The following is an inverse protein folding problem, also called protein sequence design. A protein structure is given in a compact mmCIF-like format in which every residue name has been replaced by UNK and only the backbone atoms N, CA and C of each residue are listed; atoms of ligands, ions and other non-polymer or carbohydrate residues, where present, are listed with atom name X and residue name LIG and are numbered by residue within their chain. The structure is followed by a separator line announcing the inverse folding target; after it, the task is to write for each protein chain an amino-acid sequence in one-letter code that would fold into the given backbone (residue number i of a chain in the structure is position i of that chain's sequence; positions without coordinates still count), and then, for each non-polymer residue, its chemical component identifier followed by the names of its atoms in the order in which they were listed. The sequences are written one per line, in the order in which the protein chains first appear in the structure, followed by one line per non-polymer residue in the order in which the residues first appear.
data_IF_907487343137
#
_entry.id   IF_907487343137
#
_cell.length_a   1.000
_cell.length_b   1.000
_cell.length_c   1.000
_cell.angle_alpha   90.00
_cell.angle_beta   90.00
_cell.angle_gamma   90.00
#
_symmetry.space_group_name_H-M   'P 1'
#
loop_
_entity.id
_entity.type
_entity.pdbx_description
1 polymer ?
#
# COMPACT_ATOMS: atom_id res chain seq x y z
N UNK A 1 -26.09 22.32 -7.74
CA UNK A 1 -25.70 21.51 -8.62
C UNK A 1 -24.30 21.17 -9.60
N UNK A 2 -23.92 22.88 -9.72
CA UNK A 2 -22.56 23.05 -11.09
C UNK A 2 -21.77 23.00 -9.88
N UNK A 3 -21.81 23.59 -8.79
CA UNK A 3 -20.49 23.24 -7.26
C UNK A 3 -20.47 22.31 -7.05
N UNK A 4 -21.32 20.93 -6.79
CA UNK A 4 -21.64 19.89 -6.47
C UNK A 4 -20.20 18.92 -8.21
N UNK A 5 -21.08 19.40 -9.16
CA UNK A 5 -19.83 18.70 -10.55
C UNK A 5 -18.88 19.10 -10.20
N UNK A 6 -18.56 20.55 -10.26
CA UNK A 6 -17.15 20.96 -10.37
C UNK A 6 -16.37 19.99 -9.27
N UNK A 7 -16.93 20.29 -8.09
CA UNK A 7 -15.95 19.41 -7.15
C UNK A 7 -15.49 18.30 -7.15
N UNK A 8 -16.44 17.18 -8.13
CA UNK A 8 -16.07 15.90 -8.17
C UNK A 8 -15.45 15.74 -9.60
N UNK A 9 -15.67 16.39 -10.95
CA UNK A 9 -14.90 16.52 -11.36
C UNK A 9 -13.39 16.71 -11.10
N UNK A 10 -12.66 17.46 -10.40
CA UNK A 10 -11.62 18.09 -9.64
C UNK A 10 -11.12 17.00 -8.94
N UNK A 11 -12.20 16.11 -7.76
CA UNK A 11 -11.54 14.53 -7.17
C UNK A 11 -10.74 13.61 -8.21
N UNK A 12 -12.03 13.66 -9.01
CA UNK A 12 -11.63 12.67 -9.81
C UNK A 12 -10.36 12.70 -11.00
N UNK A 13 -10.17 13.93 -11.45
CA UNK A 13 -9.36 14.13 -12.21
C UNK A 13 -7.37 13.98 -11.52
N UNK A 14 -8.01 14.39 -10.18
CA UNK A 14 -6.73 14.78 -9.29
C UNK A 14 -6.67 13.30 -8.55
N UNK A 15 -7.70 12.25 -8.63
CA UNK A 15 -7.12 10.96 -8.04
C UNK A 15 -6.89 10.36 -9.19
N UNK A 16 -6.92 10.44 -10.82
CA UNK A 16 -6.51 9.71 -11.52
C UNK A 16 -4.93 10.20 -11.78
N UNK A 17 -4.79 11.38 -11.61
CA UNK A 17 -2.82 12.01 -11.40
C UNK A 17 -2.23 11.09 -10.67
N UNK A 18 -2.91 11.46 -9.06
CA UNK A 18 -2.10 10.90 -8.12
C UNK A 18 -2.05 9.46 -8.23
N UNK A 19 -2.86 8.40 -8.75
CA UNK A 19 -2.91 7.13 -8.32
C UNK A 19 -1.66 6.70 -10.04
N UNK A 20 -1.73 7.37 -10.61
CA UNK A 20 -0.52 7.54 -12.17
C UNK A 20 0.89 7.41 -11.29
N UNK A 21 0.79 8.40 -10.84
CA UNK A 21 2.23 8.61 -9.99
C UNK A 21 2.75 7.79 -8.90
N UNK A 22 1.79 7.42 -7.97
CA UNK A 22 1.71 6.72 -7.05
C UNK A 22 2.42 4.95 -7.85
N UNK A 23 1.30 4.74 -8.42
CA UNK A 23 1.97 3.16 -9.07
C UNK A 23 3.09 3.29 -9.93
N UNK A 24 2.78 4.01 -10.93
CA UNK A 24 4.35 4.47 -11.21
C UNK A 24 5.74 3.98 -10.61
N UNK A 25 5.72 5.27 -9.88
CA UNK A 25 6.82 5.10 -8.43
C UNK A 25 6.80 4.15 -7.93
N UNK A 26 6.15 3.02 -7.41
CA UNK A 26 5.79 1.98 -7.11
C UNK A 26 6.29 0.76 -7.22
N UNK A 27 6.00 0.86 -8.60
CA UNK A 27 6.49 -0.50 -9.82
C UNK A 27 8.02 0.18 -10.21
N UNK A 28 8.42 0.92 -10.81
CA UNK A 28 9.75 1.70 -10.95
C UNK A 28 11.15 0.96 -9.85
N UNK A 29 11.73 0.51 -11.19
CA UNK A 29 13.08 -0.13 -10.38
C UNK A 29 12.73 -1.11 -9.60
N UNK A 30 11.81 -1.97 -9.38
CA UNK A 30 11.02 -3.09 -8.90
C UNK A 30 11.41 -2.58 -7.07
N UNK A 31 10.85 -1.26 -7.03
CA UNK A 31 10.74 -0.64 -5.61
C UNK A 31 9.87 -1.54 -4.91
N UNK A 32 8.47 -2.23 -5.45
CA UNK A 32 8.15 -3.16 -4.77
C UNK A 32 8.42 -3.90 -3.99
N UNK A 33 9.61 -4.60 -4.83
CA UNK A 33 10.30 -5.77 -4.30
C UNK A 33 11.22 -5.98 -3.45
N UNK A 34 11.77 -4.43 -3.69
CA UNK A 34 12.80 -3.87 -2.86
C UNK A 34 12.65 -3.59 -1.31
N UNK A 35 10.84 -3.08 -1.13
CA UNK A 35 10.20 -2.50 -0.11
C UNK A 35 9.83 -3.95 0.67
N UNK A 36 10.21 -5.18 0.15
CA UNK A 36 9.56 -5.98 1.26
C UNK A 36 10.25 -6.43 2.43
N UNK A 37 11.90 -6.25 2.03
CA UNK A 37 13.16 -6.56 2.68
C UNK A 37 13.57 -5.47 3.36
N UNK A 38 12.99 -4.25 3.74
CA UNK A 38 12.91 -3.50 4.31
C UNK A 38 12.59 -3.26 5.59
N UNK A 39 13.40 -2.98 6.79
CA UNK A 39 13.37 -2.76 8.08
C UNK A 39 11.63 -1.93 8.48
N UNK A 40 12.04 -0.93 8.11
CA UNK A 40 10.10 0.21 8.00
C UNK A 40 9.78 0.15 7.25
N UNK A 41 9.10 -1.62 6.91
CA UNK A 41 7.90 -1.62 6.14
C UNK A 41 6.98 -1.01 5.76
N UNK A 42 6.65 0.61 5.54
CA UNK A 42 5.15 0.69 5.11
C UNK A 42 3.70 -0.43 5.51
N UNK A 43 2.97 -0.07 6.33
CA UNK A 43 1.80 -0.81 6.82
C UNK A 43 0.99 -0.80 5.22
N UNK A 44 0.38 -1.71 4.71
CA UNK A 44 -0.40 -1.84 3.77
C UNK A 44 -0.41 -1.31 2.34
N UNK A 45 0.37 -0.93 1.84
CA UNK A 45 0.94 -0.07 1.22
C UNK A 45 -0.35 -0.05 -0.45
N UNK A 46 -1.26 -0.93 -0.31
CA UNK A 46 -2.30 -1.55 -1.22
C UNK A 46 -3.45 -0.27 -0.98
N UNK A 47 -3.72 0.18 0.87
CA UNK A 47 -4.42 0.77 1.33
C UNK A 47 -3.67 2.30 1.04
N UNK A 48 -2.71 2.51 1.01
CA UNK A 48 -1.76 4.06 0.86
C UNK A 48 -2.31 4.25 -0.62
N UNK A 49 -2.18 3.76 -1.91
CA UNK A 49 -2.56 3.86 -2.95
C UNK A 49 -4.45 4.38 -3.39
N UNK A 50 -4.67 3.24 -2.34
CA UNK A 50 -6.25 3.26 -2.80
C UNK A 50 -6.95 4.02 -2.54
N UNK A 51 -7.25 3.60 -0.61
CA UNK A 51 -7.64 4.54 0.22
C UNK A 51 -7.45 5.97 0.82
N UNK A 52 -5.92 5.76 0.99
CA UNK A 52 -5.33 7.21 1.47
C UNK A 52 -5.41 8.00 0.69
N UNK A 53 -4.63 8.14 -0.70
CA UNK A 53 -5.02 8.73 -2.00
C UNK A 53 -6.28 9.64 -1.57
N UNK A 54 -7.11 8.45 -2.08
CA UNK A 54 -8.66 9.05 -2.21
C UNK A 54 -9.25 10.12 -1.00
N UNK A 55 -9.14 9.45 0.44
CA UNK A 55 -9.38 10.17 0.87
C UNK A 55 -8.73 11.45 1.86
N UNK A 56 -7.43 11.57 1.05
CA UNK A 56 -6.35 12.60 1.13
C UNK A 56 -7.08 13.78 0.37
N UNK A 57 -7.74 13.56 -0.96
CA UNK A 57 -8.09 14.32 -1.89
C UNK A 57 -9.10 14.96 -1.40
N UNK A 58 -10.36 14.10 -1.64
CA UNK A 58 -11.46 14.68 -0.43
C UNK A 58 -11.71 14.50 0.28
N UNK A 59 -10.40 15.34 1.51
CA UNK A 59 -10.19 15.79 2.69
C UNK A 59 -9.55 16.91 2.31
N UNK A 60 -9.11 17.26 1.59
CA UNK A 60 -8.13 18.52 1.55
C UNK A 60 -9.40 19.64 0.66
N UNK A 61 -10.21 19.24 -0.21
CA UNK A 61 -11.00 19.60 -1.25
C UNK A 61 -12.23 20.08 0.32
N UNK A 62 -12.62 19.35 0.71
CA UNK A 62 -13.43 19.51 1.70
C UNK A 62 -12.84 20.56 2.71
N UNK A 63 -11.62 20.52 3.22
CA UNK A 63 -11.01 21.37 4.50
C UNK A 63 -10.84 22.94 3.48
N UNK A 64 -10.26 22.97 2.54
CA UNK A 64 -10.00 23.87 1.55
C UNK A 64 -11.57 25.04 1.41
N UNK A 65 -12.20 24.34 0.84
CA UNK A 65 -13.48 25.53 0.60
C UNK A 65 -13.99 25.55 1.80
N UNK A 66 -14.58 24.32 3.05
CA UNK A 66 -14.73 25.12 4.40
C UNK A 66 -13.73 25.89 5.05
N UNK A 67 -12.48 26.01 4.51
CA UNK A 67 -12.01 27.52 5.24
C UNK A 67 -11.95 28.82 4.78
N UNK A 68 -12.36 28.50 3.33
CA UNK A 68 -12.59 29.60 2.41
C UNK A 68 -13.72 30.53 2.71
N UNK A 69 -14.74 29.20 2.70
CA UNK A 69 -16.48 30.11 3.36
C UNK A 69 -16.32 30.52 4.82
N UNK A 70 -15.58 29.61 5.49
CA UNK A 70 -15.30 30.14 6.71
C UNK A 70 -14.54 31.80 7.05
N UNK A 71 -14.29 32.07 6.46
CA UNK A 71 -13.07 32.92 5.83
C UNK A 71 -13.96 34.40 5.71
N UNK A 72 -14.53 34.19 4.24
CA UNK A 72 -15.59 35.01 3.85
C UNK A 72 -16.74 35.00 4.49
N UNK A 73 -17.47 34.40 5.42
CA UNK A 73 -18.26 34.38 6.12
C UNK A 73 -18.28 34.91 7.24
N UNK A 74 -16.75 35.13 7.73
CA UNK A 74 -16.08 35.94 9.05
C UNK A 74 -16.38 37.18 8.50
N UNK A 75 -15.47 37.28 7.64
CA UNK A 75 -15.11 38.90 7.03
C UNK A 75 -16.70 39.43 7.56
N UNK A 76 -17.44 38.85 6.12
CA UNK A 76 -18.85 39.41 5.70
C UNK A 76 -19.49 40.41 7.44
N UNK A 77 -19.96 39.01 8.20
CA UNK A 77 -20.83 38.76 9.12
C UNK A 77 -20.19 39.86 10.14
N UNK A 78 -18.95 39.93 10.54
CA UNK A 78 -18.08 41.16 11.43
C UNK A 78 -18.43 42.26 10.87
N UNK A 79 -18.13 42.19 9.58
CA UNK A 79 -18.44 43.71 9.55
C UNK A 79 -19.91 44.50 9.41
N UNK A 80 -21.25 43.61 8.99
CA UNK A 80 -22.42 43.62 9.57
C UNK A 80 -22.81 43.76 11.19
N UNK A 81 -22.09 43.19 11.56
CA UNK A 81 -21.94 42.90 13.34
C UNK A 81 -21.35 44.11 14.00
N UNK A 82 -20.49 44.85 13.03
CA UNK A 82 -20.14 46.24 13.70
C UNK A 82 -20.29 47.04 13.22
N UNK A 83 -20.94 47.44 11.86
CA UNK A 83 -22.17 48.24 11.54
C UNK A 83 -23.82 48.30 13.05
N UNK A 84 -24.12 46.96 12.95
CA UNK A 84 -25.42 47.29 14.14
C UNK A 84 -24.95 46.87 15.57
N UNK A 85 -23.54 47.12 15.82
CA UNK A 85 -23.04 46.90 17.63
C UNK A 85 -23.28 48.44 17.83
N UNK A 86 -23.74 48.46 19.11
CA UNK A 86 -23.76 49.94 19.90
C UNK A 86 -22.96 49.68 20.96
N UNK A 87 -23.45 50.74 22.02
CA UNK A 87 -22.21 50.46 23.37
C UNK A 87 -22.99 49.29 24.25
N UNK A 88 -22.37 48.50 24.73
CA UNK A 88 -22.50 47.87 25.60
C UNK A 88 -22.18 47.79 26.70
N UNK A 89 -23.22 48.30 27.68
CA UNK A 89 -22.61 48.68 29.17
C UNK A 89 -22.83 46.84 29.96
N UNK A 90 -21.77 46.74 30.14
CA UNK A 90 -22.06 45.08 31.13
C UNK A 90 -21.15 46.07 32.52
N UNK A 91 -22.02 45.89 33.52
CA UNK A 91 -21.13 45.80 34.84
C UNK A 91 -20.39 47.28 34.63
N UNK A 92 -21.30 48.08 34.67
CA UNK A 92 -20.82 49.57 34.45
C UNK A 92 -20.14 50.01 33.67
N UNK A 93 -19.34 49.41 33.36
CA UNK A 93 -18.30 49.40 31.47
C UNK A 93 -19.05 49.63 30.23
N UNK A 94 -19.05 50.77 30.13
CA UNK A 94 -19.33 51.28 28.68
C UNK A 94 -18.46 50.92 27.63
N UNK A 95 -18.50 49.89 26.45
CA UNK A 95 -18.12 49.31 25.90
C UNK A 95 -18.30 49.58 24.39
N UNK A 96 -17.68 50.49 23.18
CA UNK A 96 -18.32 50.35 22.26
C UNK A 96 -18.03 49.38 21.36
N UNK A 97 -18.75 48.94 20.37
CA UNK A 97 -18.81 48.20 19.39
C UNK A 97 -18.76 46.46 20.60
N UNK A 98 -18.99 46.39 22.03
CA UNK A 98 -18.67 45.75 22.91
C UNK A 98 -19.20 44.14 22.68
N UNK A 99 -20.53 44.29 22.08
CA UNK A 99 -21.31 42.70 21.17
C UNK A 99 -20.00 41.69 20.18
N UNK A 100 -19.51 42.86 19.25
CA UNK A 100 -18.46 41.93 18.72
C UNK A 100 -17.31 41.31 19.33
N UNK A 101 -16.79 41.93 20.41
CA UNK A 101 -15.72 41.75 21.43
C UNK A 101 -16.24 40.42 22.03
N UNK A 102 -17.30 40.57 22.64
CA UNK A 102 -17.44 39.38 23.35
C UNK A 102 -18.03 38.48 22.88
N UNK A 103 -18.59 38.18 21.99
CA UNK A 103 -19.04 37.20 20.54
C UNK A 103 -17.42 36.56 20.17
N UNK A 104 -16.33 37.16 19.94
CA UNK A 104 -14.98 36.26 20.01
C UNK A 104 -14.68 35.72 21.11
N UNK A 105 -14.42 36.41 22.15
CA UNK A 105 -14.19 36.00 23.14
C UNK A 105 -14.87 34.46 23.77
N UNK A 106 -16.07 34.80 23.48
CA UNK A 106 -17.04 33.79 23.94
C UNK A 106 -16.72 32.45 22.97
N UNK A 107 -16.89 32.54 21.40
CA UNK A 107 -16.40 31.58 20.26
C UNK A 107 -14.90 31.06 20.52
N UNK A 108 -13.84 31.89 21.16
CA UNK A 108 -12.48 31.22 21.89
C UNK A 108 -12.51 30.57 22.79
N UNK A 109 -13.27 30.83 23.53
CA UNK A 109 -13.48 30.15 24.85
C UNK A 109 -14.33 28.91 24.73
N UNK A 110 -15.29 28.47 23.94
CA UNK A 110 -15.78 27.82 23.58
C UNK A 110 -14.96 26.27 22.68
N UNK A 111 -14.43 27.73 21.95
CA UNK A 111 -13.08 26.57 21.03
C UNK A 111 -11.78 25.84 21.75
N UNK A 112 -11.51 26.79 22.81
CA UNK A 112 -10.48 26.17 23.70
C UNK A 112 -11.10 25.16 24.60
N UNK A 113 -12.35 24.99 25.09
CA UNK A 113 -12.73 23.88 26.13
C UNK A 113 -13.10 22.83 25.09
N UNK A 114 -14.18 23.12 23.73
CA UNK A 114 -14.12 22.18 22.77
C UNK A 114 -12.97 20.79 22.15
N UNK A 115 -11.79 21.33 21.85
CA UNK A 115 -10.66 21.34 21.86
C UNK A 115 -9.95 20.52 23.22
N UNK A 116 -9.64 20.98 24.24
CA UNK A 116 -9.49 20.13 25.57
C UNK A 116 -10.31 18.96 25.77
N UNK A 117 -12.21 19.16 25.42
CA UNK A 117 -12.58 17.77 25.81
C UNK A 117 -12.53 16.79 24.58
N UNK A 118 -12.03 17.45 22.97
CA UNK A 118 -11.86 16.63 21.76
C UNK A 118 -10.55 15.98 21.97
N UNK A 119 -9.76 16.37 22.35
CA UNK A 119 -8.31 15.20 22.34
C UNK A 119 -8.00 14.36 22.79
N UNK A 120 -8.40 13.92 23.47
CA UNK A 120 -8.23 12.12 23.80
C UNK A 120 -8.80 11.06 22.60
N UNK A 121 -9.79 11.85 21.70
CA UNK A 121 -10.21 11.23 20.59
C UNK A 121 -9.38 11.20 19.73
N UNK A 122 -8.11 12.17 19.42
CA UNK A 122 -7.55 11.84 18.54
C UNK A 122 -6.81 10.06 18.51
N UNK A 123 -6.26 9.55 19.92
CA UNK A 123 -5.80 8.62 20.66
C UNK A 123 -6.69 7.23 20.19
N UNK A 124 -7.79 7.41 20.47
CA UNK A 124 -8.99 6.55 20.43
C UNK A 124 -9.63 6.61 19.04
N UNK A 125 -9.37 7.22 17.89
CA UNK A 125 -9.82 7.15 16.42
C UNK A 125 -8.31 6.43 16.10
N UNK A 126 -7.23 6.72 16.30
CA UNK A 126 -6.04 6.15 16.21
C UNK A 126 -6.11 4.72 16.61
N UNK A 127 -6.15 4.62 17.20
CA UNK A 127 -6.22 3.00 18.05
C UNK A 127 -7.20 2.24 17.49
N UNK A 128 -8.66 2.74 16.76
CA UNK A 128 -10.02 1.98 15.95
C UNK A 128 -9.06 1.47 14.92
N UNK A 129 -8.42 2.20 14.10
CA UNK A 129 -8.03 2.14 12.65
C UNK A 129 -6.86 0.78 12.78
N UNK A 130 -6.18 1.13 14.00
CA UNK A 130 -5.00 0.11 14.35
C UNK A 130 -5.86 -1.05 14.75
N UNK A 131 -6.85 -1.51 15.42
CA UNK A 131 -7.52 -2.37 15.84
C UNK A 131 -8.28 -2.96 14.56
N UNK A 132 -9.00 -2.25 13.95
CA UNK A 132 -9.66 -2.61 12.63
C UNK A 132 -8.63 -3.28 11.55
N UNK A 133 -7.63 -2.92 11.58
CA UNK A 133 -6.45 -3.29 10.56
C UNK A 133 -6.09 -4.70 11.47
N UNK A 134 -5.37 -4.67 12.67
CA UNK A 134 -4.96 -5.95 13.76
C UNK A 134 -6.68 -7.26 13.50
N UNK A 135 -7.52 -6.82 13.08
CA UNK A 135 -8.48 -7.88 12.89
C UNK A 135 -8.61 -8.47 11.78
N UNK A 136 -8.69 -6.92 10.97
CA UNK A 136 -9.01 -7.96 9.12
C UNK A 136 -7.58 -8.57 8.83
N UNK A 137 -6.67 -8.20 9.36
CA UNK A 137 -5.19 -9.73 9.28
C UNK A 137 -5.63 -10.33 9.83
N UNK A 138 -5.86 -10.84 10.80
CA UNK A 138 -6.50 -12.33 11.42
C UNK A 138 -7.53 -13.01 10.69
N UNK A 139 -8.65 -12.30 10.32
CA UNK A 139 -9.47 -12.78 9.27
C UNK A 139 -9.17 -13.36 7.84
N UNK A 140 -8.22 -12.51 7.40
CA UNK A 140 -7.03 -12.94 5.89
C UNK A 140 -6.39 -14.07 6.44
N UNK A 141 -5.72 -13.98 7.57
CA UNK A 141 -4.93 -15.50 7.96
C UNK A 141 -5.53 -16.59 8.17
N UNK A 142 -6.44 -16.42 8.48
CA UNK A 142 -7.63 -18.04 8.64
C UNK A 142 -8.43 -18.01 7.17
N UNK A 143 -8.70 -16.95 6.50
CA UNK A 143 -9.06 -17.69 5.00
C UNK A 143 -7.60 -18.09 4.40
N UNK A 144 -7.07 -17.43 4.51
CA UNK A 144 -5.34 -17.65 3.97
C UNK A 144 -4.77 -19.50 3.96
N UNK A 145 -5.18 -20.03 5.21
CA UNK A 145 -4.81 -21.02 5.73
C UNK A 145 -5.66 -21.98 6.25
N UNK A 146 -7.41 -21.58 5.66
CA UNK A 146 -8.34 -22.31 6.15
C UNK A 146 -8.31 -23.58 5.90
N UNK A 147 -7.85 -24.46 4.48
CA UNK A 147 -7.65 -25.61 4.64
C UNK A 147 -6.31 -26.54 5.61
N UNK A 148 -5.52 -25.43 6.08
CA UNK A 148 -4.48 -26.23 6.83
C UNK A 148 -5.26 -26.06 8.48
N UNK A 149 -6.24 -25.44 8.70
CA UNK A 149 -7.00 -24.93 9.94
C UNK A 149 -7.88 -26.16 10.21
N UNK A 150 -8.79 -26.53 9.01
CA UNK A 150 -9.73 -27.54 8.63
C UNK A 150 -9.03 -28.82 9.10
N UNK A 151 -7.98 -29.24 8.79
CA UNK A 151 -7.23 -30.30 8.85
C UNK A 151 -6.81 -30.37 10.27
N UNK A 152 -6.48 -29.58 11.38
CA UNK A 152 -6.17 -29.60 12.94
C UNK A 152 -7.36 -29.04 13.42
N UNK A 153 -8.66 -29.12 13.10
CA UNK A 153 -9.45 -29.02 13.85
C UNK A 153 -9.38 -28.03 14.88
N UNK A 154 -8.86 -26.60 14.04
CA UNK A 154 -8.37 -25.62 14.66
C UNK A 154 -9.76 -24.60 15.54
N UNK A 155 -10.83 -24.47 14.66
CA UNK A 155 -11.96 -23.46 14.65
C UNK A 155 -12.56 -23.31 15.87
N UNK A 156 -11.96 -23.55 16.92
CA UNK A 156 -12.63 -22.86 18.14
C UNK A 156 -11.28 -22.15 18.96
N UNK A 157 -10.14 -22.57 18.49
CA UNK A 157 -8.91 -21.70 18.83
C UNK A 157 -9.00 -20.22 17.96
N UNK A 158 -9.13 -20.23 16.74
CA UNK A 158 -9.31 -19.23 16.04
C UNK A 158 -10.09 -18.53 16.16
N UNK A 159 -11.61 -18.97 16.68
CA UNK A 159 -12.90 -18.33 17.55
C UNK A 159 -12.74 -17.22 18.56
N UNK A 160 -12.07 -18.15 19.70
CA UNK A 160 -11.26 -17.59 20.68
C UNK A 160 -10.44 -15.91 19.96
N UNK A 161 -9.43 -16.48 19.68
CA UNK A 161 -8.50 -15.48 18.79
C UNK A 161 -9.25 -14.14 18.61
N UNK A 162 -9.87 -14.72 17.26
CA UNK A 162 -11.09 -13.45 16.82
C UNK A 162 -11.76 -12.83 17.85
N UNK A 163 -12.61 -13.52 18.40
CA UNK A 163 -13.28 -12.88 19.45
C UNK A 163 -12.78 -12.27 20.53
N UNK A 164 -11.36 -12.33 21.21
CA UNK A 164 -10.70 -11.60 21.88
C UNK A 164 -10.12 -10.44 21.37
N UNK A 165 -9.66 -10.27 20.13
CA UNK A 165 -9.35 -9.28 19.03
C UNK A 165 -10.65 -8.10 18.95
N UNK A 166 -11.99 -8.55 18.55
CA UNK A 166 -13.13 -8.21 18.20
C UNK A 166 -13.74 -7.27 19.46
N UNK A 167 -13.33 -7.66 20.97
CA UNK A 167 -13.83 -7.37 22.33
C UNK A 167 -13.02 -6.30 22.34
N UNK A 168 -11.47 -5.78 21.90
CA UNK A 168 -11.09 -4.88 21.91
C UNK A 168 -11.08 -3.40 21.00
N UNK A 169 -11.82 -4.17 19.95
CA UNK A 169 -12.19 -3.28 19.39
C UNK A 169 -13.66 -2.29 19.79
N UNK A 170 -14.68 -3.09 20.30
CA UNK A 170 -16.06 -2.88 21.00
C UNK A 170 -15.47 -2.24 22.26
N UNK A 171 -14.57 -2.83 22.82
CA UNK A 171 -13.83 -1.66 24.00
C UNK A 171 -13.80 -0.01 23.95
N UNK A 172 -13.05 -0.08 22.61
CA UNK A 172 -11.78 1.09 22.45
C UNK A 172 -13.49 1.96 21.26
N UNK A 173 -14.12 1.44 20.59
CA UNK A 173 -16.03 1.79 20.60
C UNK A 173 -16.60 2.96 21.66
N UNK A 174 -16.41 1.87 22.88
CA UNK A 174 -17.28 2.15 24.05
C UNK A 174 -16.66 3.52 24.58
N UNK A 175 -15.28 3.52 24.46
CA UNK A 175 -14.81 4.48 25.11
C UNK A 175 -14.34 6.21 24.24
N UNK A 176 -15.14 5.84 22.88
CA UNK A 176 -15.18 6.84 21.91
C UNK A 176 -16.61 7.48 21.94
N UNK A 177 -17.72 6.45 22.03
CA UNK A 177 -18.74 6.88 22.23
C UNK A 177 -18.81 7.77 23.41
N UNK A 178 -18.26 7.59 24.76
CA UNK A 178 -18.62 8.10 26.08
C UNK A 178 -18.02 9.32 25.55
N UNK A 179 -16.51 9.52 24.94
CA UNK A 179 -16.38 11.06 24.83
C UNK A 179 -16.92 11.44 24.00
N UNK A 180 -17.77 11.37 22.97
CA UNK A 180 -18.36 12.04 21.61
C UNK A 180 -19.66 13.02 22.51
N UNK A 181 -20.24 11.60 23.34
CA UNK A 181 -21.12 12.08 24.18
C UNK A 181 -21.21 13.77 25.01
N UNK A 182 -20.03 13.95 25.51
CA UNK A 182 -19.48 14.45 26.50
C UNK A 182 -18.77 15.76 25.06
N UNK A 183 -18.78 15.31 24.37
CA UNK A 183 -18.17 16.85 23.36
C UNK A 183 -19.62 17.07 23.17
N UNK A 184 -20.46 16.18 22.50
CA UNK A 184 -21.67 16.50 21.52
C UNK A 184 -22.80 17.54 22.61
N UNK A 185 -22.54 17.21 23.99
CA UNK A 185 -23.42 17.62 25.41
C UNK A 185 -22.94 18.55 25.50
N UNK A 186 -21.08 19.10 25.35
CA UNK A 186 -20.66 20.61 25.35
C UNK A 186 -21.45 21.03 24.34
N UNK A 187 -20.97 20.85 22.99
CA UNK A 187 -21.27 21.50 21.40
C UNK A 187 -22.45 22.14 21.77
N UNK A 188 -23.43 20.99 22.11
CA UNK A 188 -24.71 21.59 22.30
C UNK A 188 -25.29 22.58 23.19
N UNK A 189 -24.89 22.42 24.39
CA UNK A 189 -25.10 23.69 25.27
C UNK A 189 -24.52 24.87 24.65
N UNK A 190 -23.16 25.33 24.22
CA UNK A 190 -23.10 26.63 23.67
C UNK A 190 -23.48 26.63 22.83
N UNK A 191 -23.81 25.69 21.66
CA UNK A 191 -24.87 26.32 20.48
C UNK A 191 -26.42 26.92 21.26
N UNK A 192 -27.32 26.15 22.30
CA UNK A 192 -28.09 26.71 22.88
C UNK A 192 -27.85 27.74 23.51
N UNK A 193 -27.35 28.36 24.13
CA UNK A 193 -26.62 29.39 24.93
C UNK A 193 -26.48 30.90 23.66
N UNK A 194 -25.37 30.25 22.68
CA UNK A 194 -25.31 31.22 21.70
C UNK A 194 -26.97 31.73 20.93
N UNK A 195 -27.65 30.73 20.89
CA UNK A 195 -28.84 31.42 20.09
C UNK A 195 -29.62 32.39 20.78
N UNK A 196 -29.56 32.62 22.41
CA UNK A 196 -29.84 33.53 23.39
C UNK A 196 -29.39 34.51 23.53
N UNK A 197 -27.86 34.46 23.20
CA UNK A 197 -26.66 35.22 24.07
C UNK A 197 -27.16 37.06 23.41
N UNK A 198 -27.24 36.96 21.95
CA UNK A 198 -27.42 38.17 21.12
C UNK A 198 -29.01 38.82 21.33
N UNK A 199 -29.53 38.14 21.61
CA UNK A 199 -31.08 38.48 22.46
C UNK A 199 -31.29 38.64 23.53
N UNK A 200 -30.45 38.25 24.43
CA UNK A 200 -30.44 39.02 25.91
C UNK A 200 -29.29 40.05 25.89
N UNK A 201 -27.92 40.14 25.22
CA UNK A 201 -27.08 41.53 24.77
C UNK A 201 -27.78 42.86 24.15
N UNK A 202 -28.86 42.47 23.29
CA UNK A 202 -30.07 43.40 22.64
C UNK A 202 -31.45 44.00 22.66
N UNK A 203 -31.80 42.85 23.72
CA UNK A 203 -33.07 43.65 24.87
C UNK A 203 -33.41 45.07 25.16
N UNK A 204 -31.84 45.15 26.52
CA UNK A 204 -32.18 46.65 26.60
C UNK A 204 -31.87 47.48 25.58
N UNK A 205 -31.61 47.62 24.60
CA UNK A 205 -32.02 48.33 23.57
C UNK A 205 -33.01 48.60 22.80
N UNK A 206 -33.58 47.52 22.89
CA UNK A 206 -34.95 47.20 22.39
C UNK A 206 -35.91 47.90 22.86
N UNK A 207 -35.91 47.68 24.38
CA UNK A 207 -36.85 48.11 25.22
C UNK A 207 -36.72 49.73 25.45
N UNK A 208 -35.28 50.41 24.83
CA UNK A 208 -35.07 51.61 24.90
C UNK A 208 -35.69 52.42 23.86
N UNK A 209 -36.36 51.92 22.46
CA UNK A 209 -36.39 52.16 21.72
C UNK A 209 -34.52 52.76 20.86
N UNK A 210 -33.54 52.00 21.28
CA UNK A 210 -32.57 52.47 20.73
C UNK A 210 -32.52 51.75 18.68
N UNK A 211 -33.23 50.57 18.92
CA UNK A 211 -32.81 49.78 17.99
C UNK A 211 -34.37 49.68 17.45
N UNK A 212 -34.41 48.74 16.31
CA UNK A 212 -36.05 48.30 15.51
C UNK A 212 -35.97 46.67 15.86
N UNK A 213 -37.01 45.92 16.00
CA UNK A 213 -37.15 44.97 16.12
C UNK A 213 -36.11 44.14 14.41
N UNK A 214 -36.08 44.76 13.65
CA UNK A 214 -35.29 44.54 12.38
C UNK A 214 -33.98 44.28 12.49
N UNK A 215 -33.45 45.20 13.30
CA UNK A 215 -31.86 45.67 13.50
C UNK A 215 -31.47 44.14 14.72
N UNK A 216 -32.80 43.75 15.34
CA UNK A 216 -32.59 42.39 16.79
C UNK A 216 -32.42 41.53 15.88
N UNK A 217 -33.67 40.85 14.74
CA UNK A 217 -33.29 39.98 13.87
C UNK A 217 -31.76 40.37 12.97
N UNK A 218 -31.28 41.04 12.87
CA UNK A 218 -30.56 41.13 11.77
C UNK A 218 -29.11 40.49 12.90
N UNK A 219 -29.16 41.19 14.22
CA UNK A 219 -28.14 41.19 14.93
C UNK A 219 -27.96 39.42 14.80
N UNK A 220 -28.87 38.85 15.62
CA UNK A 220 -28.90 37.29 15.92
C UNK A 220 -28.50 36.69 14.80
N UNK A 221 -28.82 36.95 13.26
CA UNK A 221 -28.32 36.01 12.34
C UNK A 221 -26.92 35.99 11.60
N UNK A 222 -26.72 37.85 11.37
CA UNK A 222 -25.53 37.79 11.62
C UNK A 222 -24.92 36.79 12.76
N UNK A 223 -24.69 36.88 14.52
CA UNK A 223 -24.15 36.45 15.01
C UNK A 223 -24.38 34.52 14.87
N UNK A 224 -25.18 34.15 14.66
CA UNK A 224 -25.45 32.94 14.50
C UNK A 224 -24.13 32.30 13.41
N UNK A 225 -24.66 33.40 12.17
CA UNK A 225 -23.69 33.19 10.62
C UNK A 225 -22.51 32.99 11.03
N UNK A 226 -21.87 33.92 12.08
CA UNK A 226 -20.47 34.25 12.26
C UNK A 226 -20.18 33.30 13.74
N UNK A 227 -20.19 33.14 14.51
CA UNK A 227 -20.06 31.66 15.28
C UNK A 227 -20.33 30.51 14.69
N UNK A 228 -20.88 30.09 13.35
CA UNK A 228 -21.12 28.77 12.73
C UNK A 228 -19.21 28.55 11.93
N UNK A 229 -19.10 30.25 10.69
CA UNK A 229 -17.70 30.16 10.90
C UNK A 229 -16.64 30.13 11.37
N UNK A 230 -16.34 30.38 12.59
CA UNK A 230 -15.76 30.86 13.35
C UNK A 230 -15.30 29.25 14.36
N UNK A 231 -16.81 28.43 14.46
CA UNK A 231 -16.34 26.99 15.02
C UNK A 231 -16.09 26.11 13.57
N UNK A 232 -15.79 26.34 12.55
CA UNK A 232 -15.34 25.78 11.43
C UNK A 232 -14.48 25.32 12.20
N UNK A 233 -13.11 25.17 12.67
CA UNK A 233 -11.78 24.63 13.07
C UNK A 233 -12.19 23.79 14.06
N UNK A 234 -13.35 23.78 14.79
CA UNK A 234 -13.65 23.10 16.31
C UNK A 234 -14.47 21.69 15.82
N UNK A 235 -15.23 22.30 15.02
CA UNK A 235 -16.26 21.24 14.03
C UNK A 235 -15.58 19.92 13.29
N UNK A 236 -14.40 20.67 12.42
CA UNK A 236 -13.41 19.88 11.96
C UNK A 236 -11.93 19.42 12.17
N UNK A 237 -11.94 19.67 13.60
CA UNK A 237 -10.61 19.32 14.17
C UNK A 237 -10.69 17.69 13.96
N UNK A 238 -11.59 16.89 14.17
CA UNK A 238 -11.54 15.41 13.71
C UNK A 238 -11.20 15.07 12.29
N UNK A 239 -11.43 15.81 11.73
CA UNK A 239 -10.98 15.07 10.08
C UNK A 239 -9.65 15.98 10.21
N UNK A 240 -9.23 17.35 10.30
CA UNK A 240 -8.17 17.72 10.41
C UNK A 240 -6.95 16.82 10.92
N UNK A 241 -7.42 16.12 11.73
CA UNK A 241 -6.43 15.38 12.41
C UNK A 241 -6.05 13.96 11.70
N UNK A 242 -7.74 13.15 11.08
CA UNK A 242 -7.67 12.29 10.11
C UNK A 242 -6.56 12.61 9.17
N UNK A 243 -6.92 13.63 7.87
CA UNK A 243 -6.49 14.44 6.94
C UNK A 243 -4.54 14.58 7.27
N UNK A 244 -4.36 14.91 8.92
CA UNK A 244 -3.07 14.80 8.98
C UNK A 244 -2.39 13.66 9.41
N UNK A 245 -3.11 12.56 9.42
CA UNK A 245 -2.41 11.33 9.49
C UNK A 245 -2.18 10.59 8.44
N UNK A 246 -3.28 10.50 7.92
CA UNK A 246 -2.81 10.44 6.10
C UNK A 246 -2.16 10.62 5.12
N UNK A 247 -1.95 12.08 5.35
CA UNK A 247 -0.79 12.99 4.85
C UNK A 247 0.93 12.23 5.08
N UNK A 248 0.45 12.30 6.40
CA UNK A 248 1.82 11.53 6.64
C UNK A 248 2.51 10.64 6.59
N UNK A 249 1.05 9.14 6.39
CA UNK A 249 1.22 8.03 5.82
C UNK A 249 1.86 7.97 4.20
N UNK A 250 1.33 8.80 3.51
CA UNK A 250 1.86 8.85 2.08
C UNK A 250 2.71 9.82 1.94
N UNK A 251 2.86 10.74 2.51
CA UNK A 251 4.49 11.19 2.96
C UNK A 251 5.67 10.30 3.10
N UNK A 252 5.56 9.71 4.09
CA UNK A 252 6.28 8.69 4.54
C UNK A 252 6.27 7.55 3.69
N UNK A 253 5.29 7.01 2.68
CA UNK A 253 5.54 6.08 1.77
C UNK A 253 6.38 6.92 0.13
N UNK A 254 6.27 8.17 0.05
CA UNK A 254 6.85 8.63 -0.99
C UNK A 254 7.95 8.48 -0.30
N UNK A 255 8.30 9.27 0.43
CA UNK A 255 9.82 9.16 1.08
C UNK A 255 10.77 8.21 0.57
N UNK A 256 9.91 6.52 1.40
CA UNK A 256 10.69 5.59 1.33
C UNK A 256 11.09 5.19 -0.12
N UNK A 257 9.92 5.87 -1.04
CA UNK A 257 10.37 5.11 -2.44
C UNK A 257 11.42 6.14 -3.36
N UNK A 258 11.62 7.53 -2.24
CA UNK A 258 12.85 8.47 -2.75
C UNK A 258 13.54 7.49 -1.92
N UNK A 259 13.87 7.19 -0.81
CA UNK A 259 15.12 6.80 -0.44
C UNK A 259 15.51 5.17 -1.28
N UNK A 260 14.86 4.88 -1.96
CA UNK A 260 15.51 3.54 -2.28
C UNK A 260 15.58 3.96 -4.01
N UNK A 261 15.20 5.13 -4.37
CA UNK A 261 16.31 5.37 -5.86
C UNK A 261 17.48 6.01 -5.43
N UNK A 262 18.19 6.25 -4.16
CA UNK A 262 19.08 6.89 -3.24
C UNK A 262 20.12 5.48 -3.36
N UNK A 263 19.64 4.83 -2.49
CA UNK A 263 19.87 3.60 -2.34
C UNK A 263 20.66 2.67 -3.23
N UNK A 264 21.52 2.66 -4.06
CA UNK A 264 21.99 1.53 -5.19
C UNK A 264 22.35 0.68 -4.30
N UNK A 265 21.58 -0.58 -3.89
CA UNK A 265 22.69 -1.56 -4.23
C UNK A 265 23.27 -2.09 -5.33
N UNK A 266 24.55 -1.63 -4.99
CA UNK A 266 25.51 -1.68 -5.88
C UNK A 266 25.84 -3.43 -5.87
N UNK A 267 25.37 -3.85 -6.57
CA UNK A 267 25.78 -5.46 -7.33
C UNK A 267 26.56 -4.65 -8.30
N UNK A 268 28.11 -4.99 -8.45
CA UNK A 268 28.92 -4.57 -9.17
C UNK A 268 28.65 -5.99 -10.76
N UNK A 269 27.41 -5.48 -11.32
CA UNK A 269 27.49 -6.47 -12.50
C UNK A 269 28.27 -5.84 -13.68
N UNK A 270 29.24 -6.51 -14.42
CA UNK A 270 29.86 -6.25 -15.60
C UNK A 270 29.05 -6.81 -16.46
N UNK A 271 29.02 -6.05 -18.00
CA UNK A 271 28.42 -6.94 -18.77
C UNK A 271 29.60 -8.06 -19.39
N UNK A 272 29.27 -8.83 -19.72
CA UNK A 272 30.06 -9.65 -21.09
C UNK A 272 29.41 -10.78 -21.46
N UNK A 273 29.95 -11.49 -22.01
CA UNK A 273 29.49 -12.71 -23.11
C UNK A 273 29.29 -14.44 -22.44
N UNK A 274 29.39 -13.87 -21.02
CA UNK A 274 29.36 -15.05 -20.27
C UNK A 274 28.59 -14.73 -18.86
N UNK A 275 28.73 -15.82 -18.48
CA UNK A 275 27.62 -15.50 -16.56
C UNK A 275 29.10 -15.82 -16.12
N UNK A 276 29.69 -15.06 -15.03
CA UNK A 276 31.26 -15.56 -14.45
C UNK A 276 30.94 -14.51 -12.66
N UNK A 277 31.09 -15.38 -11.86
CA UNK A 277 31.75 -14.92 -10.59
C UNK A 277 32.54 -15.03 -10.24
N UNK A 278 33.92 -13.89 -9.98
CA UNK A 278 34.68 -13.89 -9.01
C UNK A 278 35.04 -13.59 -7.82
N UNK A 279 35.63 -14.30 -7.21
CA UNK A 279 35.63 -13.71 -5.47
C UNK A 279 33.80 -13.59 -4.92
N UNK A 280 33.12 -14.30 -5.17
CA UNK A 280 31.85 -13.77 -5.17
C UNK A 280 31.00 -14.53 -3.66
N UNK A 281 30.81 -13.44 -3.05
CA UNK A 281 29.88 -13.80 -1.62
C UNK A 281 28.55 -13.08 -2.06
N UNK A 282 27.88 -13.38 -0.87
CA UNK A 282 26.32 -12.77 -0.41
C UNK A 282 26.32 -12.86 1.30
N UNK A 283 25.52 -11.50 1.48
CA UNK A 283 25.14 -11.57 3.02
C UNK A 283 24.03 -11.82 3.34
N UNK A 284 23.50 -11.65 4.42
CA UNK A 284 22.30 -11.78 5.11
C UNK A 284 21.77 -10.49 5.06
N UNK A 285 20.52 -10.26 5.78
CA UNK A 285 19.57 -8.88 6.11
C UNK A 285 20.55 -8.45 7.25
N UNK A 286 21.20 -9.16 7.97
CA UNK A 286 22.32 -8.63 9.14
C UNK A 286 23.52 -8.23 8.99
N UNK A 287 23.86 -8.11 7.92
CA UNK A 287 25.02 -8.01 6.99
C UNK A 287 26.24 -9.03 7.04
N UNK A 288 25.68 -10.35 7.53
CA UNK A 288 27.03 -11.68 7.91
C UNK A 288 26.91 -12.33 6.43
N UNK A 289 27.63 -12.86 6.27
CA UNK A 289 28.25 -14.20 4.90
C UNK A 289 28.17 -15.00 5.22
N UNK A 290 26.91 -15.19 4.01
CA UNK A 290 26.08 -16.47 4.02
C UNK A 290 27.10 -17.14 2.89
N UNK A 291 27.57 -16.74 2.07
CA UNK A 291 28.12 -17.75 0.87
C UNK A 291 29.95 -16.57 0.50
N UNK A 292 30.87 -17.25 0.37
CA UNK A 292 32.00 -16.80 0.32
C UNK A 292 32.95 -17.44 -0.85
N UNK A 293 33.91 -16.64 -1.31
CA UNK A 293 34.55 -17.04 -2.61
C UNK A 293 34.35 -17.75 -3.07
N UNK A 294 32.96 -17.65 -4.01
CA UNK A 294 32.51 -17.96 -5.47
C UNK A 294 33.45 -17.76 -6.37
N UNK A 295 33.86 -19.25 -7.48
CA UNK A 295 34.22 -18.68 -8.43
C UNK A 295 33.92 -19.85 -9.63
N UNK A 296 33.14 -19.20 -10.61
CA UNK A 296 32.25 -19.82 -11.55
C UNK A 296 32.34 -19.29 -12.58
N UNK A 297 32.69 -19.64 -13.72
CA UNK A 297 32.61 -19.31 -15.48
C UNK A 297 31.34 -20.12 -16.17
N UNK A 298 30.60 -19.70 -16.86
CA UNK A 298 29.68 -20.39 -17.71
C UNK A 298 29.67 -19.79 -18.95
N UNK A 299 29.94 -20.43 -19.84
CA UNK A 299 29.54 -20.06 -21.45
C UNK A 299 28.43 -20.93 -21.97
N UNK A 300 28.24 -19.95 -23.01
CA UNK A 300 27.17 -20.45 -24.14
C UNK A 300 26.91 -22.36 -23.94
N UNK A 301 25.66 -22.49 -23.55
CA UNK A 301 25.20 -24.47 -23.95
C UNK A 301 25.59 -24.72 -22.32
N UNK A 302 26.40 -24.20 -21.51
CA UNK A 302 26.86 -24.75 -20.48
C UNK A 302 25.19 -24.70 -19.37
N UNK A 303 25.15 -25.46 -18.43
CA UNK A 303 24.36 -25.59 -17.44
C UNK A 303 24.74 -25.93 -16.26
N UNK A 304 24.56 -25.39 -15.05
CA UNK A 304 24.88 -25.35 -14.08
C UNK A 304 24.18 -25.95 -13.25
N UNK A 305 24.11 -26.85 -12.24
CA UNK A 305 23.48 -27.50 -11.27
C UNK A 305 23.72 -27.21 -9.64
N UNK A 306 22.97 -26.52 -8.95
CA UNK A 306 23.45 -26.12 -7.47
C UNK A 306 22.93 -27.11 -6.44
N UNK A 307 23.07 -27.66 -5.68
CA UNK A 307 23.24 -28.34 -4.54
C UNK A 307 23.39 -28.01 -3.32
N UNK A 308 23.17 -28.77 -2.15
CA UNK A 308 23.22 -28.90 -1.26
C UNK A 308 21.84 -28.49 0.02
N UNK A 309 22.05 -28.79 0.92
CA UNK A 309 21.09 -28.97 2.37
C UNK A 309 20.14 -27.42 1.85
N UNK A 310 19.10 -27.86 3.02
CA UNK A 310 18.04 -26.68 2.99
C UNK A 310 18.58 -25.64 3.72
N UNK A 311 18.41 -24.25 3.06
CA UNK A 311 19.22 -22.86 4.20
C UNK A 311 20.25 -22.50 3.86
N UNK A 312 21.10 -23.39 2.94
CA UNK A 312 22.54 -22.83 2.41
C UNK A 312 22.62 -21.71 1.43
N UNK A 313 21.20 -20.84 0.90
CA UNK A 313 21.56 -20.06 0.30
C UNK A 313 21.46 -20.37 -1.25
N UNK A 314 20.99 -21.92 -1.88
CA UNK A 314 20.82 -21.79 -3.11
C UNK A 314 20.25 -20.78 -3.52
N UNK A 315 18.80 -20.35 -3.82
CA UNK A 315 18.18 -19.18 -3.85
C UNK A 315 18.28 -18.07 -4.12
N UNK A 316 19.09 -17.44 -2.96
CA UNK A 316 19.75 -16.46 -2.72
C UNK A 316 20.76 -16.22 -3.58
N UNK A 317 22.06 -17.30 -3.90
CA UNK A 317 23.01 -17.25 -4.82
C UNK A 317 21.98 -17.05 -6.09
N UNK A 318 21.20 -17.77 -6.48
CA UNK A 318 20.48 -17.65 -8.17
C UNK A 318 19.77 -16.50 -8.15
N UNK A 319 19.16 -15.98 -6.75
CA UNK A 319 19.10 -14.33 -7.34
C UNK A 319 19.82 -13.11 -7.29
N UNK A 320 21.26 -13.30 -6.81
CA UNK A 320 22.01 -12.54 -6.91
C UNK A 320 22.43 -12.51 -8.52
N UNK A 321 23.04 -13.83 -8.91
CA UNK A 321 23.36 -13.86 -9.80
C UNK A 321 22.83 -13.54 -10.96
N UNK A 322 21.15 -13.31 -11.03
CA UNK A 322 20.26 -12.81 -11.76
C UNK A 322 20.17 -11.45 -11.83
N UNK A 323 20.64 -10.78 -10.18
CA UNK A 323 20.55 -9.01 -10.17
C UNK A 323 19.53 -9.03 -9.40
N UNK A 324 18.77 -9.21 -8.20
CA UNK A 324 17.50 -9.24 -8.07
C UNK A 324 17.89 -9.63 -6.53
N UNK A 325 18.94 -9.91 -5.84
CA UNK A 325 19.35 -10.16 -4.69
C UNK A 325 19.16 -9.00 -3.59
N UNK A 326 18.54 -8.35 -2.94
CA UNK A 326 17.71 -7.38 -2.58
C UNK A 326 18.81 -6.77 -0.94
N UNK A 327 19.94 -7.65 -0.92
CA UNK A 327 21.15 -7.41 -0.02
C UNK A 327 22.20 -7.27 -0.42
N UNK A 328 23.60 -6.89 0.10
CA UNK A 328 24.51 -6.50 -0.42
C UNK A 328 25.86 -8.16 -0.67
N UNK A 329 26.45 -7.77 -1.86
CA UNK A 329 27.19 -8.43 -2.16
C UNK A 329 28.55 -8.73 -2.25
N UNK A 330 29.80 -8.92 -2.32
CA UNK A 330 30.86 -8.93 -2.84
C UNK A 330 31.80 -9.76 -3.49
N UNK A 331 32.48 -9.04 -4.28
CA UNK A 331 33.07 -9.48 -5.69
C UNK A 331 32.56 -8.67 -6.55
N UNK A 332 32.42 -9.29 -7.71
CA UNK A 332 32.10 -9.24 -9.06
C UNK A 332 31.07 -10.43 -9.93
N UNK A 333 30.16 -10.07 -9.95
CA UNK A 333 29.41 -10.71 -11.41
C UNK A 333 29.01 -10.45 -12.33
N UNK A 334 29.85 -10.84 -13.48
CA UNK A 334 29.76 -11.30 -15.24
C UNK A 334 28.54 -11.22 -15.48
N UNK A 335 27.43 -10.97 -16.13
CA UNK A 335 26.34 -11.73 -16.38
C UNK A 335 25.82 -10.96 -18.12
N UNK A 336 25.75 -11.71 -19.45
CA UNK A 336 25.55 -11.25 -20.49
C UNK A 336 24.18 -10.11 -20.04
N UNK A 337 24.65 -8.86 -21.13
CA UNK A 337 23.60 -7.80 -20.93
C UNK A 337 22.32 -8.32 -22.22
N UNK A 338 21.90 -9.25 -22.46
CA UNK A 338 20.76 -10.01 -22.92
C UNK A 338 19.46 -10.34 -22.19
N UNK A 339 18.46 -10.68 -23.13
CA UNK A 339 17.69 -11.46 -22.01
C UNK A 339 18.12 -12.97 -21.52
N UNK A 340 17.35 -12.15 -20.26
CA UNK A 340 17.39 -13.47 -18.86
C UNK A 340 15.91 -13.37 -18.15
N UNK A 341 15.82 -15.42 -17.99
CA UNK A 341 14.57 -15.46 -17.42
C UNK A 341 14.69 -15.89 -15.75
N UNK A 342 14.00 -15.30 -14.99
CA UNK A 342 14.14 -15.81 -13.73
C UNK A 342 13.15 -16.72 -13.63
N UNK A 343 13.08 -17.78 -13.19
CA UNK A 343 11.86 -18.77 -12.95
C UNK A 343 11.81 -18.94 -11.41
N UNK A 344 10.68 -19.00 -10.36
CA UNK A 344 10.80 -18.92 -9.30
C UNK A 344 9.90 -20.48 -8.66
N UNK A 345 9.83 -20.69 -8.11
CA UNK A 345 9.57 -22.51 -7.54
C UNK A 345 8.02 -22.55 -7.74
N UNK A 346 7.57 -21.21 -7.58
CA UNK A 346 5.97 -21.02 -8.42
C UNK A 346 6.16 -20.06 -9.06
N UNK A 347 5.55 -19.88 -10.01
CA UNK A 347 5.39 -19.14 -11.34
C UNK A 347 4.19 -18.13 -10.93
N UNK A 348 4.07 -16.50 -11.01
CA UNK A 348 3.29 -16.16 -11.45
C UNK A 348 2.28 -15.70 -12.49
N UNK A 349 0.58 -16.49 -12.21
CA UNK A 349 -0.16 -16.14 -13.17
C UNK A 349 -0.52 -14.93 -12.61
N UNK A 350 -0.74 -13.96 -14.13
CA UNK A 350 -1.66 -12.18 -13.99
C UNK A 350 -2.87 -13.03 -13.81
N UNK A 351 -4.14 -11.70 -13.56
CA UNK A 351 -5.39 -12.20 -14.05
C UNK A 351 -5.89 -12.14 -15.47
N UNK A 352 -6.79 -12.41 -15.99
CA UNK A 352 -7.30 -12.15 -17.47
C UNK A 352 -7.08 -13.60 -18.47
N UNK A 353 -6.88 -13.53 -19.26
CA UNK A 353 -7.05 -14.59 -20.17
C UNK A 353 -5.63 -15.64 -19.92
N UNK A 354 -5.89 -17.23 -20.26
CA UNK A 354 -4.88 -18.37 -19.96
C UNK A 354 -3.99 -18.12 -20.89
N UNK A 355 -4.32 -17.42 -22.01
CA UNK A 355 -3.43 -16.74 -23.48
C UNK A 355 -2.66 -15.59 -22.58
N UNK A 356 -3.36 -14.58 -22.02
CA UNK A 356 -2.22 -13.70 -21.72
C UNK A 356 -1.63 -13.71 -20.56
N UNK A 357 -1.71 -14.71 -19.73
CA UNK A 357 -1.36 -15.27 -18.32
C UNK A 357 -0.19 -16.28 -18.77
N UNK A 358 -0.19 -17.04 -19.97
CA UNK A 358 1.48 -17.74 -20.38
C UNK A 358 2.26 -17.06 -20.81
N UNK A 359 1.59 -15.98 -21.55
CA UNK A 359 2.39 -15.08 -22.47
C UNK A 359 3.15 -14.04 -21.56
N UNK A 360 2.89 -13.42 -20.66
CA UNK A 360 3.44 -12.89 -19.28
C UNK A 360 5.45 -12.83 -18.95
N UNK A 361 5.97 -12.10 -18.93
CA UNK A 361 5.48 -10.36 -19.44
C UNK A 361 5.04 -9.73 -20.54
N UNK A 362 6.08 -10.11 -21.46
CA UNK A 362 6.06 -9.44 -22.47
C UNK A 362 6.02 -10.26 -24.18
N UNK A 363 5.58 -11.35 -24.07
CA UNK A 363 5.64 -12.45 -25.10
C UNK A 363 4.22 -11.92 -25.68
N UNK A 364 4.04 -12.37 -27.43
CA UNK A 364 2.98 -11.85 -28.09
C UNK A 364 1.08 -12.85 -27.80
N UNK A 365 0.54 -12.67 -27.01
CA UNK A 365 -0.42 -13.35 -27.05
C UNK A 365 -0.88 -14.56 -28.38
N UNK A 366 -0.80 -13.95 -29.18
CA UNK A 366 -1.01 -14.39 -31.02
C UNK A 366 0.51 -15.15 -31.73
N UNK A 367 1.29 -15.49 -30.61
CA UNK A 367 2.70 -15.93 -31.06
C UNK A 367 2.38 -17.60 -31.74
N UNK A 368 3.20 -17.68 -33.05
CA UNK A 368 2.45 -18.78 -33.65
C UNK A 368 3.35 -20.10 -32.86
N UNK A 369 4.18 -20.17 -32.08
CA UNK A 369 4.31 -21.41 -31.70
C UNK A 369 3.75 -21.45 -30.40
N UNK A 370 2.54 -20.80 -29.77
CA UNK A 370 2.04 -21.30 -28.67
C UNK A 370 1.31 -21.98 -28.53
N UNK A 371 0.41 -22.71 -29.41
CA UNK A 371 -0.02 -23.55 -29.59
C UNK A 371 0.46 -25.21 -29.34
N UNK A 372 1.65 -25.04 -30.32
CA UNK A 372 2.61 -26.50 -30.08
C UNK A 372 3.11 -26.26 -29.11
N UNK A 373 3.87 -25.47 -28.42
CA UNK A 373 4.40 -24.96 -27.14
C UNK A 373 3.81 -25.29 -26.24
N UNK A 374 2.45 -25.52 -26.42
CA UNK A 374 1.79 -25.93 -25.10
C UNK A 374 1.86 -27.55 -25.25
N UNK A 375 1.57 -28.22 -26.63
CA UNK A 375 1.32 -29.54 -27.05
C UNK A 375 2.84 -30.37 -25.98
N UNK A 376 3.64 -29.52 -26.47
CA UNK A 376 4.93 -30.19 -26.28
C UNK A 376 5.71 -29.96 -24.65
N UNK A 377 5.16 -28.86 -24.39
CA UNK A 377 4.45 -29.42 -22.36
C UNK A 377 3.71 -29.68 -21.47
N UNK A 378 2.95 -30.81 -22.88
CA UNK A 378 1.62 -31.44 -21.94
C UNK A 378 0.48 -30.73 -21.48
N UNK A 379 0.60 -29.30 -22.08
CA UNK A 379 -1.02 -28.65 -21.25
C UNK A 379 -1.67 -28.86 -22.86
N UNK A 380 -2.35 -29.51 -23.96
CA UNK A 380 -2.79 -29.25 -24.29
C UNK A 380 -4.30 -29.04 -24.26
N UNK A 381 -4.53 -29.74 -23.19
CA UNK A 381 -6.25 -29.59 -22.66
C UNK A 381 -6.60 -28.73 -22.21
N UNK A 382 -5.35 -27.46 -22.43
CA UNK A 382 -6.23 -26.05 -22.21
C UNK A 382 -6.21 -25.54 -23.34
N UNK A 383 -5.73 -25.89 -24.97
CA UNK A 383 -5.48 -25.05 -26.17
C UNK A 383 -7.91 -24.70 -26.16
N UNK A 384 -8.70 -25.18 -26.01
CA UNK A 384 -10.39 -24.68 -26.26
C UNK A 384 -10.44 -23.42 -25.26
N UNK A 385 -9.29 -23.22 -23.56
CA UNK A 385 -9.79 -22.36 -22.61
C UNK A 385 -8.42 -21.32 -22.81
N UNK A 386 -7.82 -20.98 -23.76
CA UNK A 386 -7.29 -20.28 -24.00
C UNK A 386 -7.46 -18.76 -23.47
N UNK A 387 -8.66 -18.55 -24.55
CA UNK A 387 -9.41 -17.58 -24.45
C UNK A 387 -9.87 -17.38 -23.41
N UNK A 388 -10.41 -17.88 -22.41
CA UNK A 388 -11.22 -18.20 -21.22
C UNK A 388 -10.68 -17.39 -19.60
N UNK A 389 -11.28 -16.08 -19.88
CA UNK A 389 -10.28 -15.61 -18.57
C UNK A 389 -11.23 -15.79 -17.45
N UNK A 390 -10.32 -16.23 -16.21
CA UNK A 390 -10.14 -16.84 -14.92
C UNK A 390 -9.34 -16.44 -14.08
N UNK A 391 -9.59 -17.10 -12.71
CA UNK A 391 -8.04 -16.67 -11.42
C UNK A 391 -7.27 -18.35 -11.98
N UNK A 392 -6.51 -18.17 -13.01
CA UNK A 392 -5.59 -19.67 -13.37
C UNK A 392 -4.40 -19.65 -12.72
N UNK A 393 -4.38 -18.79 -12.13
CA UNK A 393 -3.50 -19.54 -10.62
C UNK A 393 -4.37 -20.42 -9.31
N UNK A 394 -5.52 -20.34 -9.07
CA UNK A 394 -5.80 -21.45 -8.56
C UNK A 394 -6.80 -22.55 -8.91
N UNK A 395 -6.59 -22.26 -10.25
CA UNK A 395 -7.18 -23.55 -11.55
C UNK A 395 -5.82 -24.89 -11.73
N UNK A 396 -4.90 -24.05 -12.03
CA UNK A 396 -3.83 -24.66 -12.51
C UNK A 396 -3.14 -25.13 -11.26
N UNK A 397 -2.63 -26.62 -11.52
CA UNK A 397 -2.20 -27.34 -10.27
C UNK A 397 -1.02 -27.36 -10.42
N UNK A 398 0.07 -27.20 -8.88
CA UNK A 398 1.29 -27.12 -9.07
C UNK A 398 2.18 -27.45 -9.85
N UNK A 399 2.11 -28.29 -10.83
CA UNK A 399 2.93 -29.16 -12.05
C UNK A 399 2.48 -28.54 -12.96
N UNK A 400 0.99 -28.58 -13.37
CA UNK A 400 0.98 -27.13 -14.59
C UNK A 400 1.68 -26.15 -14.59
N UNK A 401 1.66 -25.24 -13.69
CA UNK A 401 2.15 -24.00 -13.09
C UNK A 401 3.70 -23.99 -13.89
N UNK A 402 4.23 -25.34 -13.15
CA UNK A 402 5.68 -25.53 -13.33
C UNK A 402 5.43 -25.73 -15.28
N UNK A 403 4.90 -26.03 -15.64
CA UNK A 403 4.94 -26.65 -17.24
C UNK A 403 4.36 -25.08 -17.99
N UNK A 404 4.03 -23.93 -17.44
CA UNK A 404 3.71 -22.80 -17.85
C UNK A 404 5.05 -22.02 -18.41
N UNK A 405 6.05 -22.66 -16.89
CA UNK A 405 7.03 -21.90 -17.12
C UNK A 405 7.83 -22.06 -18.08
N UNK A 406 8.23 -23.62 -18.17
CA UNK A 406 8.82 -23.45 -19.31
C UNK A 406 8.28 -23.51 -20.43
N UNK A 407 6.99 -23.19 -21.23
CA UNK A 407 6.20 -23.04 -21.78
C UNK A 407 7.02 -21.28 -22.55
N UNK A 408 7.15 -20.43 -21.46
CA UNK A 408 7.86 -18.89 -20.85
C UNK A 408 8.98 -18.66 -21.69
N UNK A 409 9.73 -20.14 -21.42
CA UNK A 409 11.31 -20.54 -22.05
C UNK A 409 11.40 -20.66 -23.65
N UNK A 410 10.91 -20.99 -23.34
CA UNK A 410 10.68 -21.93 -24.99
C UNK A 410 9.88 -20.59 -26.05
N UNK A 411 9.18 -19.82 -25.74
CA UNK A 411 8.96 -18.65 -26.28
C UNK A 411 9.21 -17.33 -26.34
N UNK A 412 10.05 -17.23 -25.01
CA UNK A 412 11.02 -15.88 -24.80
C UNK A 412 12.53 -16.71 -25.38
N UNK A 413 13.13 -17.66 -25.20
CA UNK A 413 14.38 -17.62 -26.17
C UNK A 413 15.18 -17.12 -26.00
N UNK A 414 15.57 -17.17 -23.73
CA UNK A 414 16.44 -16.44 -23.49
C UNK A 414 17.75 -16.56 -23.72
N UNK A 415 18.72 -15.90 -23.56
CA UNK A 415 20.13 -16.53 -23.60
C UNK A 415 20.58 -17.14 -22.25
N UNK A 416 19.98 -16.75 -20.96
CA UNK A 416 20.34 -17.00 -19.86
C UNK A 416 19.19 -17.23 -18.88
N UNK A 417 18.72 -18.58 -18.29
CA UNK A 417 17.54 -18.86 -17.23
C UNK A 417 17.87 -19.34 -16.31
N UNK A 418 17.47 -18.83 -15.32
CA UNK A 418 17.52 -19.15 -13.97
C UNK A 418 16.53 -19.90 -13.16
N UNK A 419 16.80 -21.23 -12.62
CA UNK A 419 15.33 -22.07 -12.01
C UNK A 419 15.72 -22.30 -10.86
N UNK A 420 14.92 -22.24 -9.84
CA UNK A 420 14.51 -22.42 -8.73
C UNK A 420 13.59 -23.35 -8.22
N UNK A 421 14.39 -24.79 -8.01
CA UNK A 421 13.30 -25.40 -7.54
C UNK A 421 11.99 -25.31 -8.78
N UNK A 422 11.90 -25.55 -9.83
CA UNK A 422 11.05 -25.22 -10.39
C UNK A 422 9.98 -26.27 -11.43
N UNK A 423 10.67 -27.90 -11.24
CA UNK A 423 10.67 -29.29 -11.42
C UNK A 423 10.38 -29.81 -10.44
N UNK A 424 10.31 -28.96 -8.85
CA UNK A 424 9.90 -29.73 -8.02
C UNK A 424 8.48 -30.90 -7.60
N UNK A 425 7.34 -29.45 -8.55
CA UNK A 425 6.08 -30.90 -8.37
C UNK A 425 5.82 -31.20 -9.65
N UNK A 426 6.77 -31.62 -10.27
CA UNK A 426 6.80 -32.70 -11.78
C UNK A 426 7.03 -34.40 -11.15
N UNK A 427 6.79 -34.85 -11.68
CA UNK A 427 7.19 -36.16 -12.01
C UNK A 427 8.74 -36.30 -13.01
N UNK A 428 9.10 -37.19 -12.47
CA UNK A 428 10.56 -37.55 -13.60
C UNK A 428 10.38 -37.59 -14.63
N UNK A 429 9.56 -38.24 -15.67
CA UNK A 429 9.42 -38.37 -16.89
C UNK A 429 8.98 -37.24 -17.48
N UNK A 430 8.03 -36.63 -17.17
CA UNK A 430 7.87 -34.81 -17.37
C UNK A 430 9.05 -33.98 -17.49
N UNK A 431 9.39 -34.07 -16.09
CA UNK A 431 10.71 -33.39 -15.69
C UNK A 431 12.18 -33.81 -17.05
N UNK A 432 11.81 -34.71 -17.31
CA UNK A 432 12.99 -35.43 -18.15
C UNK A 432 12.62 -34.86 -19.64
N UNK A 433 11.54 -34.74 -20.28
CA UNK A 433 11.05 -34.58 -21.40
C UNK A 433 11.37 -32.86 -21.29
N UNK A 434 11.05 -31.93 -20.58
CA UNK A 434 10.75 -30.59 -20.60
C UNK A 434 12.60 -30.38 -20.86
N UNK A 435 13.02 -31.06 -19.84
CA UNK A 435 14.82 -30.80 -20.27
C UNK A 435 15.05 -30.98 -21.61
N UNK A 436 14.91 -32.05 -22.06
CA UNK A 436 15.27 -32.50 -23.34
C UNK A 436 14.81 -31.45 -24.55
N UNK A 437 13.57 -31.19 -23.98
CA UNK A 437 13.06 -30.10 -25.19
C UNK A 437 13.30 -29.11 -25.46
N UNK A 438 14.18 -27.99 -23.91
CA UNK A 438 14.90 -27.09 -23.85
C UNK A 438 15.85 -27.13 -24.43
N UNK A 439 17.07 -28.15 -23.98
CA UNK A 439 18.29 -28.86 -24.94
C UNK A 439 18.28 -29.10 -26.26
N UNK A 440 17.09 -29.15 -26.83
CA UNK A 440 17.20 -29.17 -28.42
C UNK A 440 16.94 -28.16 -28.86
N UNK A 441 16.00 -27.09 -28.26
CA UNK A 441 15.65 -26.51 -29.31
C UNK A 441 16.41 -24.88 -28.94
N UNK A 442 17.05 -25.15 -27.36
CA UNK A 442 17.68 -23.60 -27.26
C UNK A 442 19.30 -24.04 -26.87
N UNK A 443 20.10 -24.74 -27.67
CA UNK A 443 21.36 -25.80 -27.58
C UNK A 443 22.40 -24.85 -26.63
N UNK A 444 22.33 -23.21 -27.07
CA UNK A 444 23.42 -22.27 -26.69
C UNK A 444 23.16 -21.28 -25.56
N UNK A 445 21.43 -21.85 -24.85
CA UNK A 445 21.48 -21.41 -23.69
C UNK A 445 21.87 -21.94 -22.23
N UNK A 446 22.40 -20.65 -21.35
CA UNK A 446 23.06 -21.30 -20.52
C UNK A 446 22.06 -21.36 -19.59
N UNK A 447 21.52 -22.43 -18.57
CA UNK A 447 20.44 -22.60 -17.43
C UNK A 447 21.45 -23.06 -16.06
N UNK A 448 20.98 -21.97 -15.30
CA UNK A 448 21.65 -22.16 -14.01
C UNK A 448 20.27 -22.48 -13.09
N UNK A 449 19.83 -24.31 -12.54
CA UNK A 449 19.39 -24.63 -12.37
C UNK A 449 19.22 -25.30 -10.17
N UNK A 450 18.73 -24.77 -9.57
CA UNK A 450 18.77 -25.21 -7.84
C UNK A 450 17.54 -26.54 -8.26
N UNK A 451 18.23 -27.83 -7.54
CA UNK A 451 17.47 -28.84 -7.22
C UNK A 451 18.02 -30.07 -6.94
N UNK A 452 17.50 -30.75 -6.71
CA UNK A 452 17.80 -32.03 -5.43
C UNK A 452 17.81 -33.59 -6.10
N UNK A 453 17.03 -33.31 -6.94
CA UNK A 453 16.69 -35.14 -8.01
C UNK A 453 17.72 -34.90 -9.14
N UNK A 454 18.35 -36.85 -8.66
CA UNK A 454 19.41 -37.67 -9.65
C UNK A 454 19.29 -37.25 -11.06
N UNK A 455 17.68 -37.05 -11.89
CA UNK A 455 17.13 -36.61 -13.17
C UNK A 455 18.22 -36.13 -13.71
N UNK A 456 18.40 -34.61 -12.86
CA UNK A 456 18.48 -33.40 -13.65
C UNK A 456 20.50 -33.90 -13.65
N UNK A 457 21.22 -34.32 -13.35
CA UNK A 457 22.67 -34.53 -13.12
C UNK A 457 22.89 -34.60 -14.50
N UNK A 458 21.89 -35.71 -15.86
CA UNK A 458 22.31 -35.82 -17.13
C UNK A 458 22.06 -34.24 -18.49
N UNK A 459 21.44 -33.45 -17.33
CA UNK A 459 20.97 -32.22 -18.28
C UNK A 459 22.37 -30.81 -18.10
N UNK A 460 22.88 -31.46 -16.73
CA UNK A 460 24.24 -30.38 -16.09
C UNK A 460 25.57 -30.74 -16.74
N UNK A 461 26.33 -30.04 -17.23
CA UNK A 461 27.54 -30.36 -17.26
C UNK A 461 28.41 -29.50 -16.10
N UNK A 462 27.93 -28.92 -15.27
CA UNK A 462 28.76 -28.39 -14.21
C UNK A 462 27.79 -28.67 -12.98
N UNK A 463 28.22 -29.18 -11.79
CA UNK A 463 27.71 -29.07 -10.35
C UNK A 463 28.39 -27.92 -9.63
N UNK A 464 27.86 -27.41 -8.79
CA UNK A 464 27.64 -26.75 -7.25
C UNK A 464 27.39 -27.18 -6.20
N UNK A 465 27.98 -27.89 -4.93
CA UNK A 465 27.84 -28.18 -3.71
C UNK A 465 27.68 -27.13 -3.11
N UNK A 466 27.08 -26.35 -2.38
CA UNK A 466 26.94 -25.35 -1.27
C UNK A 466 27.12 -25.70 -0.05
N UNK A 467 27.77 -27.01 0.19
CA UNK A 467 27.70 -27.71 1.78
C UNK A 467 29.14 -27.11 1.78
N UNK A 468 30.26 -27.23 0.93
CA UNK A 468 31.78 -27.53 1.25
C UNK A 468 31.73 -25.78 1.14
N UNK A 469 31.00 -24.42 0.92
CA UNK A 469 31.17 -23.39 0.46
C UNK A 469 30.53 -22.53 2.04
N UNK A 470 30.01 -23.05 2.90
CA UNK A 470 29.48 -22.60 4.24
C UNK A 470 30.22 -21.84 4.70
N UNK A 471 30.11 -20.78 5.31
CA UNK A 471 31.45 -19.49 6.33
C UNK A 471 31.04 -20.38 7.80
#
# INVERSE_FOLDING_TARGET
IADYFLQQVFEIRWLESLNKVLVKRWLENKKYYRLKYEKDLPDNIDQRIEQDAREFISSTVKIVRGMINSILTTIEFTIILWSLSGILSLFGLNIEKGVVFFIYAFIILATLMSVWIGHPLIKLNFNKEKLNGDYRYSLIRVRDNAESIAFYQGEQQEQHLLKNKFAEIIHNRWAIVLRMLGLDGFNGSVTRVAKLLPLMLQAPRFFTGQIKLGDMHQTVQAFNRLMTALSFFRLFYEEFTLYQARLNRLYGFMTKLDELDHSEVHQPMKCSNRVALSNFGIKDEQGRLLLNNLNIELKNGDALLIQGPSGTGKTSLLKAMAGIYPFETVGLVEHPCVTSLFLPQRPYMPQGTLREAICYPDIDPYHPELEKTLADCCLDKYLHSLDVDNDWQAILSPGELQRVAFIRILLTKPEVVFLDETTSALDEPTEYLLYKTIKERLPNMIILSVGHRGTLHQFHNKQLDLAVCIV
#
